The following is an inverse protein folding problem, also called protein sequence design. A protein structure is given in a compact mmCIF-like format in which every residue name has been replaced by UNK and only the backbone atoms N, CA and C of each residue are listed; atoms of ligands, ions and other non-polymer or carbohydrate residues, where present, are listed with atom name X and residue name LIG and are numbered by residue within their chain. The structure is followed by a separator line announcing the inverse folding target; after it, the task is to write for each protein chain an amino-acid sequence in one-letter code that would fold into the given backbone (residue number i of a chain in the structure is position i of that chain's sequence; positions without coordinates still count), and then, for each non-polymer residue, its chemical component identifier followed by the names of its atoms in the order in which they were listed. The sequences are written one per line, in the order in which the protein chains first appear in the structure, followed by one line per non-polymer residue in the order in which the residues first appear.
data_IF_108081516458
#
_entry.id   IF_108081516458
#
_cell.length_a   1.000
_cell.length_b   1.000
_cell.length_c   1.000
_cell.angle_alpha   90.00
_cell.angle_beta   90.00
_cell.angle_gamma   90.00
#
_symmetry.space_group_name_H-M   'P 1'
#
loop_
_entity.id
_entity.type
_entity.pdbx_description
1 polymer ?
#
# COMPACT_ATOMS: atom_id res chain seq x y z
N UNK A 1 16.26 -40.62 36.58
CA UNK A 1 17.91 -40.74 35.70
C UNK A 1 17.31 -40.36 34.17
N UNK A 2 17.67 -39.37 33.84
CA UNK A 2 16.96 -38.67 33.08
C UNK A 2 17.76 -39.12 31.42
N UNK A 3 18.24 -40.18 31.34
CA UNK A 3 19.04 -40.54 30.52
C UNK A 3 18.42 -40.60 29.18
N UNK A 4 17.06 -40.49 28.73
CA UNK A 4 16.30 -40.54 27.98
C UNK A 4 16.37 -39.11 26.88
N UNK A 5 16.22 -38.23 27.63
CA UNK A 5 16.51 -36.88 27.12
C UNK A 5 17.89 -36.51 26.84
N UNK A 6 18.86 -37.68 27.20
CA UNK A 6 20.20 -37.48 26.15
C UNK A 6 20.29 -37.95 24.87
N UNK A 7 19.15 -39.06 24.28
CA UNK A 7 19.66 -39.05 22.78
C UNK A 7 19.70 -37.67 22.25
N UNK A 8 20.97 -37.77 21.39
CA UNK A 8 20.70 -36.20 20.58
C UNK A 8 19.82 -35.73 19.49
N UNK A 9 18.46 -37.19 19.34
CA UNK A 9 17.25 -36.82 18.81
C UNK A 9 16.64 -36.04 19.34
N UNK A 10 16.40 -35.92 20.80
CA UNK A 10 15.42 -35.35 21.99
C UNK A 10 15.82 -34.28 21.71
N UNK A 11 17.33 -33.57 22.08
CA UNK A 11 17.88 -32.10 22.14
C UNK A 11 17.87 -31.69 20.58
N UNK A 12 17.48 -32.32 19.43
CA UNK A 12 17.30 -31.86 18.31
C UNK A 12 16.20 -31.47 18.07
N UNK A 13 14.87 -32.18 18.56
CA UNK A 13 13.82 -32.32 18.43
C UNK A 13 13.09 -31.23 18.94
N UNK A 14 13.51 -30.93 20.47
CA UNK A 14 13.53 -29.65 20.82
C UNK A 14 14.29 -28.40 20.13
N UNK A 15 15.30 -28.28 19.86
CA UNK A 15 16.03 -26.92 18.74
C UNK A 15 14.95 -26.91 17.87
N UNK A 16 14.52 -27.78 17.22
CA UNK A 16 13.20 -27.42 16.04
C UNK A 16 12.63 -26.42 16.63
N UNK A 17 11.33 -27.35 18.03
CA UNK A 17 10.28 -26.55 18.16
C UNK A 17 10.90 -25.27 18.94
N UNK A 18 11.91 -25.05 19.38
CA UNK A 18 12.37 -23.81 19.51
C UNK A 18 12.39 -22.75 18.42
N UNK A 19 13.75 -22.83 17.14
CA UNK A 19 13.66 -22.46 16.16
C UNK A 19 12.00 -22.36 15.78
N UNK A 20 11.40 -23.07 15.48
CA UNK A 20 10.23 -23.06 14.96
C UNK A 20 9.36 -21.89 15.46
N UNK A 21 8.75 -22.09 17.08
CA UNK A 21 8.37 -20.63 17.91
C UNK A 21 9.26 -19.25 17.98
N UNK A 22 10.51 -19.20 17.72
CA UNK A 22 11.19 -18.01 17.91
C UNK A 22 10.94 -17.50 16.22
N UNK A 23 10.50 -18.65 15.09
CA UNK A 23 10.32 -18.14 13.62
C UNK A 23 8.90 -17.13 13.66
N UNK A 24 7.74 -17.85 14.42
CA UNK A 24 6.62 -17.52 14.46
C UNK A 24 6.57 -16.34 15.57
N UNK A 25 7.41 -16.15 16.43
CA UNK A 25 7.21 -14.88 17.04
C UNK A 25 7.48 -14.20 16.07
N UNK A 26 8.67 -13.70 15.74
CA UNK A 26 9.35 -13.26 14.24
C UNK A 26 8.33 -12.35 13.57
N UNK A 27 7.67 -13.30 12.81
CA UNK A 27 6.84 -12.96 11.66
C UNK A 27 5.98 -12.81 12.52
N UNK A 28 5.14 -13.29 13.77
CA UNK A 28 3.99 -12.13 13.95
C UNK A 28 4.46 -10.99 14.56
N UNK A 29 5.50 -10.49 14.97
CA UNK A 29 6.09 -9.09 15.19
C UNK A 29 5.78 -8.55 13.39
N UNK A 30 6.58 -9.04 12.35
CA UNK A 30 6.71 -8.54 11.17
C UNK A 30 5.14 -8.36 10.77
N UNK A 31 4.25 -9.15 11.23
CA UNK A 31 2.92 -8.71 10.94
C UNK A 31 2.47 -7.69 11.51
N UNK A 32 2.71 -7.16 12.67
CA UNK A 32 2.23 -6.07 13.45
C UNK A 32 2.93 -4.90 12.50
N UNK A 33 4.39 -5.05 12.17
CA UNK A 33 4.90 -3.63 11.89
C UNK A 33 4.55 -3.55 10.39
N UNK A 34 4.25 -4.46 9.40
CA UNK A 34 4.07 -4.02 8.41
C UNK A 34 2.44 -4.03 8.71
N UNK A 35 1.34 -4.08 9.42
CA UNK A 35 -0.11 -3.42 9.61
C UNK A 35 0.57 -1.85 9.94
N UNK A 36 0.97 -1.67 10.69
CA UNK A 36 1.11 -0.06 11.35
C UNK A 36 1.63 0.58 10.18
N UNK A 37 2.41 0.26 9.02
CA UNK A 37 2.83 0.77 8.25
C UNK A 37 1.78 1.03 7.10
N UNK A 38 0.89 0.14 6.76
CA UNK A 38 -0.39 0.38 5.95
C UNK A 38 -0.93 1.06 6.91
N UNK A 39 -1.39 1.15 8.33
CA UNK A 39 -2.39 2.23 8.62
C UNK A 39 -1.63 3.49 8.66
N UNK A 40 -0.47 3.96 8.98
CA UNK A 40 0.11 5.29 8.55
C UNK A 40 -0.01 5.52 7.07
N UNK A 41 0.20 5.00 6.32
CA UNK A 41 0.29 5.07 4.99
C UNK A 41 -1.59 4.90 4.26
N UNK A 42 -1.98 4.47 5.04
CA UNK A 42 -3.71 4.91 4.68
C UNK A 42 -4.51 6.33 5.66
N UNK A 43 -3.54 6.22 6.49
CA UNK A 43 -4.16 7.83 7.16
C UNK A 43 -3.62 8.85 6.75
N UNK A 44 -1.88 8.75 5.75
CA UNK A 44 -2.32 10.28 4.76
C UNK A 44 -2.91 10.00 3.73
N UNK A 45 -3.48 9.07 3.38
CA UNK A 45 -3.92 9.00 1.76
C UNK A 45 -5.52 9.57 2.42
N UNK A 46 -5.66 9.53 3.25
CA UNK A 46 -7.04 9.84 3.88
C UNK A 46 -7.10 11.00 4.55
N UNK A 47 -6.05 11.75 5.11
CA UNK A 47 -6.24 13.16 5.32
C UNK A 47 -6.08 13.84 4.01
N UNK A 48 -5.40 13.27 2.60
CA UNK A 48 -5.14 14.13 1.58
C UNK A 48 -5.90 14.39 0.40
N UNK A 49 -7.02 13.00 0.56
CA UNK A 49 -7.81 12.51 -0.43
C UNK A 49 -8.94 13.76 -0.25
N UNK A 50 -9.74 14.39 0.87
CA UNK A 50 -10.39 15.24 0.99
C UNK A 50 -10.13 16.69 1.15
N UNK A 51 -8.62 16.97 0.71
CA UNK A 51 -8.15 17.75 1.07
C UNK A 51 -8.74 19.11 -0.40
N UNK A 52 -8.77 20.39 -0.96
CA UNK A 52 -9.35 21.03 -2.25
C UNK A 52 -8.02 20.62 -2.86
N UNK A 53 -8.77 20.54 -4.72
CA UNK A 53 -7.83 20.15 -5.62
C UNK A 53 -7.04 21.11 -5.86
N UNK A 54 -5.97 21.50 -5.68
CA UNK A 54 -4.91 22.45 -6.37
C UNK A 54 -3.98 22.50 -7.40
N UNK A 55 -3.72 23.56 -8.28
CA UNK A 55 -3.09 23.47 -9.55
C UNK A 55 -1.31 23.14 -9.32
N UNK A 56 -1.07 22.12 -10.20
CA UNK A 56 -0.13 21.21 -10.09
C UNK A 56 1.57 22.28 -9.83
N UNK A 57 1.17 23.38 -10.54
CA UNK A 57 2.37 24.03 -9.86
C UNK A 57 2.32 24.22 -8.51
N UNK A 58 1.32 24.32 -8.08
CA UNK A 58 1.81 24.66 -6.42
C UNK A 58 2.27 23.77 -5.71
N UNK A 59 2.58 22.46 -6.16
CA UNK A 59 3.40 21.53 -5.42
C UNK A 59 4.88 21.53 -5.95
N UNK A 60 5.52 22.41 -6.84
CA UNK A 60 6.60 22.85 -7.23
C UNK A 60 7.28 23.52 -6.69
N UNK A 61 7.52 23.51 -5.54
CA UNK A 61 8.39 24.07 -5.06
C UNK A 61 9.22 23.14 -3.68
N UNK A 62 10.22 24.48 -2.46
CA UNK A 62 10.38 23.89 -0.99
C UNK A 62 9.24 23.48 -0.31
N UNK A 63 8.40 22.48 -0.47
CA UNK A 63 7.64 21.64 0.01
C UNK A 63 7.89 20.21 0.40
N UNK A 64 7.17 19.88 1.93
CA UNK A 64 8.05 18.35 1.88
C UNK A 64 7.06 17.37 1.02
N UNK A 65 7.93 16.70 0.73
CA UNK A 65 7.48 15.84 -0.05
C UNK A 65 5.82 14.81 0.75
N UNK A 66 6.21 14.88 1.73
CA UNK A 66 5.08 14.44 2.27
C UNK A 66 3.51 14.71 2.01
N UNK A 67 3.49 16.29 2.06
CA UNK A 67 2.28 16.63 1.37
C UNK A 67 2.06 16.68 0.28
N UNK A 68 2.96 16.53 -1.29
CA UNK A 68 2.38 16.13 -2.36
C UNK A 68 1.68 14.97 -2.18
N UNK A 69 2.24 13.77 -1.69
CA UNK A 69 1.56 12.37 -1.37
C UNK A 69 0.00 12.06 -1.50
N UNK A 70 -0.23 11.13 -2.51
CA UNK A 70 -1.94 11.30 -2.65
C UNK A 70 -2.80 12.62 -2.88
N UNK A 71 -2.20 13.81 -2.79
CA UNK A 71 -2.91 15.12 -3.38
C UNK A 71 -3.21 14.68 -4.31
N UNK A 72 -4.75 15.63 -4.71
CA UNK A 72 -5.62 15.44 -5.87
C UNK A 72 -4.92 16.91 -6.45
N UNK A 73 -4.19 17.27 -7.29
CA UNK A 73 -4.46 18.53 -8.65
C UNK A 73 -5.04 18.62 -9.91
N UNK A 74 -4.64 19.55 -10.21
CA UNK A 74 -5.52 19.98 -11.71
C UNK A 74 -3.88 20.40 -12.70
N UNK A 75 -3.33 19.90 -13.45
CA UNK A 75 -2.96 20.43 -14.49
C UNK A 75 -3.38 20.60 -15.71
N UNK A 76 -2.88 21.73 -16.57
CA UNK A 76 -3.28 22.45 -18.05
C UNK A 76 -2.21 21.97 -19.12
N UNK A 77 -2.04 21.67 -20.05
CA UNK A 77 -1.47 21.80 -21.05
C UNK A 77 -1.65 21.43 -22.04
N UNK A 78 -1.01 20.99 -23.52
CA UNK A 78 -1.23 20.82 -24.85
C UNK A 78 -0.79 19.54 -24.74
N UNK A 79 -1.43 18.23 -25.90
CA UNK A 79 -0.89 17.12 -26.20
C UNK A 79 0.38 17.28 -27.09
N UNK A 80 1.04 16.07 -27.19
CA UNK A 80 2.59 15.91 -27.60
C UNK A 80 2.44 14.89 -28.49
N UNK A 81 1.63 15.17 -29.53
CA UNK A 81 1.76 13.73 -30.53
C UNK A 81 2.78 13.34 -31.18
N UNK A 82 4.19 13.70 -30.78
CA UNK A 82 5.31 12.73 -31.51
C UNK A 82 5.89 12.09 -30.80
N UNK A 83 5.09 11.90 -29.02
CA UNK A 83 5.45 10.75 -28.55
C UNK A 83 4.25 10.16 -27.56
N UNK A 84 3.14 9.83 -28.39
CA UNK A 84 2.25 9.09 -28.18
C UNK A 84 2.33 8.00 -27.65
N UNK A 85 1.81 7.54 -26.93
CA UNK A 85 1.84 5.94 -25.87
C UNK A 85 0.44 5.60 -25.78
N UNK A 86 0.19 4.32 -26.33
CA UNK A 86 -1.24 3.63 -26.53
C UNK A 86 -1.39 3.11 -25.11
N UNK A 87 -1.68 3.29 -24.23
CA UNK A 87 -2.17 2.79 -23.07
C UNK A 87 -3.50 1.29 -23.45
N UNK A 88 -2.74 0.04 -23.52
CA UNK A 88 -3.86 -1.15 -23.66
C UNK A 88 -3.83 -1.22 -22.05
N UNK A 89 -5.44 -1.85 -21.60
CA UNK A 89 -5.57 -2.65 -20.54
C UNK A 89 -6.48 -1.56 -19.55
N UNK A 90 -7.04 -0.37 -20.04
CA UNK A 90 -7.86 -0.16 -19.19
C UNK A 90 -9.29 -0.79 -18.66
N UNK A 91 -9.14 -1.13 -17.43
CA UNK A 91 -10.68 -2.28 -17.30
C UNK A 91 -11.51 -0.91 -16.74
N UNK A 92 -12.37 -1.03 -17.69
CA UNK A 92 -14.01 -0.51 -17.68
C UNK A 92 -14.32 -0.53 -16.08
N UNK A 93 -14.16 0.72 -15.01
CA UNK A 93 -14.99 0.21 -13.86
C UNK A 93 -16.47 1.20 -14.02
N UNK A 94 -17.27 0.02 -14.62
CA UNK A 94 -18.62 0.92 -15.04
C UNK A 94 -19.20 1.32 -13.53
N UNK A 95 -18.87 2.58 -13.74
CA UNK A 95 -19.77 3.64 -13.07
C UNK A 95 -20.86 3.55 -13.60
N UNK A 96 -22.28 3.34 -13.54
CA UNK A 96 -23.33 3.40 -13.56
C UNK A 96 -23.92 4.51 -14.51
N UNK A 97 -23.86 4.11 -15.58
CA UNK A 97 -24.59 4.95 -16.65
C UNK A 97 -25.71 5.74 -15.95
N UNK A 98 -26.09 7.09 -15.97
CA UNK A 98 -27.02 8.11 -15.75
C UNK A 98 -28.27 7.75 -16.86
N UNK A 99 -29.44 6.49 -16.43
CA UNK A 99 -30.37 6.03 -17.54
C UNK A 99 -31.32 7.46 -17.05
N UNK A 100 -31.23 7.83 -18.57
CA UNK A 100 -32.49 8.20 -18.95
C UNK A 100 -33.21 9.42 -18.14
N UNK A 101 -32.82 10.65 -17.75
CA UNK A 101 -33.51 11.83 -17.87
C UNK A 101 -33.37 12.40 -19.04
N UNK A 102 -34.09 11.97 -19.74
CA UNK A 102 -34.80 12.74 -21.39
C UNK A 102 -36.26 12.17 -21.59
N UNK A 103 -37.08 12.17 -21.29
CA UNK A 103 -38.14 11.76 -21.94
C UNK A 103 -39.34 12.80 -20.98
N UNK A 104 -39.35 13.96 -21.45
CA UNK A 104 -40.58 15.02 -21.90
C UNK A 104 -40.44 15.75 -22.58
#
# INVERSE_FOLDING_TARGET
MYRFLYSKRWLAALAIVVVFGVTCVELGLWQLRRLDERKKLNAAISSHIHLPVIPVSSLFGEGDAADALYRRVTATGRYDVSQEVVLTGRHQRAGRAPSEAAQW
#
